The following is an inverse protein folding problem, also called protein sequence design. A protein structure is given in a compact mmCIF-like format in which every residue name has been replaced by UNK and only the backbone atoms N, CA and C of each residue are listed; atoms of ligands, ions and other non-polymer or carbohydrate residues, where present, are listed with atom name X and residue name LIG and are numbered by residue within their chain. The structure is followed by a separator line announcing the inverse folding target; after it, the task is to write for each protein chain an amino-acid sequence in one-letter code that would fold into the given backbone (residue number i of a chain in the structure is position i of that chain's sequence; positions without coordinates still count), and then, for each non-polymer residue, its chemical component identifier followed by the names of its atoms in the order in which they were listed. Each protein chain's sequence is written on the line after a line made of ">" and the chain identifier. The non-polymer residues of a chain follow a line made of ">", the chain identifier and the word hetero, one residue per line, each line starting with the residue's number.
data_IF_700667847034
#
_entry.id   IF_700667847034
#
_cell.length_a   1.000
_cell.length_b   1.000
_cell.length_c   1.000
_cell.angle_alpha   90.00
_cell.angle_beta   90.00
_cell.angle_gamma   90.00
#
_symmetry.space_group_name_H-M   'P 1'
#
loop_
_entity.id
_entity.type
_entity.pdbx_description
1 polymer ?
#
# COMPACT_ATOMS: atom_id res chain seq x y z
N UNK A 1 14.64 13.95 18.33
CA UNK A 1 14.52 13.23 19.74
C UNK A 1 13.04 13.46 20.14
N UNK A 2 12.52 14.26 19.85
CA UNK A 2 11.19 14.70 20.08
C UNK A 2 10.05 13.53 19.68
N UNK A 3 10.60 12.73 18.43
CA UNK A 3 9.63 12.15 18.15
C UNK A 3 9.75 10.45 18.46
N UNK A 4 11.06 10.78 18.90
CA UNK A 4 11.77 9.16 19.29
C UNK A 4 11.02 9.22 20.84
N UNK A 5 11.53 10.18 21.44
CA UNK A 5 10.78 10.08 23.07
C UNK A 5 9.55 9.72 23.68
N UNK A 6 8.59 10.64 22.47
CA UNK A 6 7.31 10.07 22.96
C UNK A 6 6.63 8.54 22.89
N UNK A 7 7.21 8.03 22.08
CA UNK A 7 6.60 6.94 21.83
C UNK A 7 7.68 6.13 23.07
N UNK A 8 8.02 6.46 23.87
CA UNK A 8 8.33 5.50 25.21
C UNK A 8 8.36 5.87 26.12
N UNK A 9 7.31 7.14 26.45
CA UNK A 9 6.48 7.58 27.80
C UNK A 9 5.53 7.02 28.32
N UNK A 10 4.54 6.32 27.02
CA UNK A 10 3.22 5.96 27.06
C UNK A 10 3.11 4.50 26.73
N UNK A 11 3.71 3.28 27.65
CA UNK A 11 3.38 1.44 27.93
C UNK A 11 3.36 0.82 26.12
N UNK A 12 4.50 0.24 26.51
CA UNK A 12 4.67 -1.19 25.62
C UNK A 12 5.55 -1.15 25.16
N UNK A 13 6.64 0.12 24.45
CA UNK A 13 7.53 -0.01 23.78
C UNK A 13 7.34 -0.35 22.29
N UNK A 14 6.31 0.19 21.67
CA UNK A 14 5.82 0.39 20.59
C UNK A 14 5.83 1.49 19.71
N UNK A 15 6.64 1.16 18.68
CA UNK A 15 7.12 2.36 16.83
C UNK A 15 5.76 2.28 16.37
N UNK A 16 5.23 2.97 16.51
CA UNK A 16 4.39 3.37 15.18
C UNK A 16 5.05 3.32 13.80
N UNK A 17 3.86 2.74 12.67
CA UNK A 17 4.66 2.73 11.80
C UNK A 17 5.24 4.20 10.88
N UNK A 18 6.50 3.63 10.44
CA UNK A 18 6.98 5.20 9.69
C UNK A 18 8.36 4.15 8.95
N UNK A 19 7.91 4.61 7.78
CA UNK A 19 9.35 3.95 6.78
C UNK A 19 10.22 5.30 6.43
N UNK A 20 11.44 5.48 6.31
CA UNK A 20 12.18 6.45 6.02
C UNK A 20 12.76 6.56 4.52
N UNK A 21 11.18 5.87 3.70
CA UNK A 21 11.50 6.28 2.11
C UNK A 21 10.96 7.35 1.60
N UNK A 22 11.93 8.35 1.41
CA UNK A 22 11.44 10.03 1.07
C UNK A 22 12.01 10.48 -0.09
N UNK A 23 13.45 10.35 0.10
CA UNK A 23 14.13 11.27 -1.17
C UNK A 23 14.17 10.29 -2.68
N UNK A 24 13.34 9.48 -2.51
CA UNK A 24 14.02 8.82 -3.83
C UNK A 24 12.34 8.98 -4.53
N UNK A 25 12.17 9.77 -5.82
CA UNK A 25 10.82 10.04 -6.62
C UNK A 25 10.87 9.07 -7.92
N UNK A 26 11.72 8.02 -7.49
CA UNK A 26 11.59 7.13 -8.94
C UNK A 26 11.19 5.56 -8.40
N UNK A 27 11.96 5.21 -7.02
CA UNK A 27 11.84 3.78 -6.33
C UNK A 27 10.51 4.14 -4.88
N UNK A 28 9.68 2.64 -4.67
CA UNK A 28 9.19 2.71 -3.81
C UNK A 28 8.61 3.77 -2.95
N UNK A 29 7.76 4.39 -4.68
CA UNK A 29 6.59 5.85 -4.28
C UNK A 29 5.54 5.42 -3.25
N UNK A 30 5.25 4.04 -3.62
CA UNK A 30 3.93 3.62 -2.64
C UNK A 30 4.14 4.22 -1.02
N UNK A 31 5.14 3.82 -0.55
CA UNK A 31 5.65 4.49 1.02
C UNK A 31 5.56 5.77 1.09
N UNK A 32 5.62 6.88 0.03
CA UNK A 32 5.38 7.94 0.12
C UNK A 32 3.43 8.44 0.10
N UNK A 33 3.29 7.67 -0.93
CA UNK A 33 1.49 8.01 -1.21
C UNK A 33 0.65 6.30 -1.83
N UNK A 34 0.12 5.83 -1.25
CA UNK A 34 -0.78 4.44 -1.94
C UNK A 34 -0.86 4.77 -2.75
N UNK A 35 -1.27 5.70 -3.60
CA UNK A 35 -1.81 5.84 -5.14
C UNK A 35 -0.32 5.49 -6.10
N UNK A 36 0.86 6.22 -5.76
CA UNK A 36 2.10 6.24 -6.50
C UNK A 36 2.57 4.60 -6.67
N UNK A 37 1.89 3.64 -6.47
CA UNK A 37 2.19 2.32 -7.14
C UNK A 37 1.46 2.58 -8.99
N UNK A 38 0.55 3.28 -9.08
CA UNK A 38 -0.51 3.42 -10.21
C UNK A 38 0.33 4.76 -10.51
N UNK A 39 0.11 5.71 -10.17
CA UNK A 39 0.03 7.46 -10.06
C UNK A 39 1.70 7.95 -11.22
N UNK A 40 1.44 8.25 -12.59
CA UNK A 40 2.70 8.20 -13.42
C UNK A 40 3.72 7.13 -13.19
N UNK A 41 3.06 5.88 -12.52
CA UNK A 41 4.31 4.71 -12.71
C UNK A 41 3.77 3.58 -13.61
N UNK A 42 4.09 3.11 -14.32
CA UNK A 42 4.44 2.33 -15.57
C UNK A 42 4.74 0.64 -15.75
N UNK A 43 6.23 0.95 -14.92
CA UNK A 43 6.93 -0.36 -14.88
C UNK A 43 6.48 -0.75 -13.46
N UNK A 44 7.18 -2.16 -13.72
CA UNK A 44 7.22 -3.16 -12.00
C UNK A 44 8.69 -3.00 -11.77
N UNK A 45 9.09 -2.84 -10.55
CA UNK A 45 10.20 -2.71 -10.01
C UNK A 45 10.17 -4.25 -8.75
N UNK A 46 11.30 -5.08 -8.82
CA UNK A 46 11.56 -5.43 -7.84
C UNK A 46 12.44 -4.55 -7.00
N UNK A 47 12.80 -4.15 -6.35
CA UNK A 47 14.02 -3.42 -5.50
C UNK A 47 14.40 -3.71 -4.05
N UNK A 48 15.52 -3.45 -4.11
CA UNK A 48 16.11 -3.69 -2.34
C UNK A 48 16.96 -2.19 -2.49
N UNK A 49 16.33 -2.02 -0.99
CA UNK A 49 16.66 -0.65 -0.05
C UNK A 49 17.34 -0.64 0.75
N UNK A 50 18.42 -0.16 1.17
CA UNK A 50 19.19 -0.04 2.08
C UNK A 50 19.18 1.64 2.41
N UNK A 51 18.55 1.83 4.04
CA UNK A 51 19.22 3.47 4.22
C UNK A 51 19.96 2.97 5.64
N UNK A 52 21.14 3.86 5.83
CA UNK A 52 21.37 3.81 7.42
C UNK A 52 21.25 5.49 7.37
N UNK A 53 21.31 5.38 8.50
CA UNK A 53 20.74 6.93 9.18
C UNK A 53 22.10 7.46 9.89
N UNK A 54 22.57 8.53 10.30
CA UNK A 54 23.46 8.85 11.16
C UNK A 54 24.82 8.13 11.18
N UNK A 55 25.09 8.32 10.34
CA UNK A 55 26.60 7.66 10.04
C UNK A 55 27.54 7.60 11.00
N UNK A 56 28.07 8.49 11.71
CA UNK A 56 28.68 9.21 12.65
C UNK A 56 28.79 8.14 13.74
N UNK A 57 27.55 7.49 13.98
CA UNK A 57 27.10 6.72 15.35
C UNK A 57 26.99 5.12 15.20
N UNK A 58 27.59 4.40 16.44
CA UNK A 58 27.41 3.65 16.01
C UNK A 58 25.76 2.93 16.91
N UNK A 59 25.51 1.65 15.96
CA UNK A 59 24.12 1.36 16.44
C UNK A 59 23.19 2.12 15.77
N UNK A 60 23.16 3.21 14.75
CA UNK A 60 22.61 4.00 14.20
C UNK A 60 21.58 3.18 13.35
N UNK A 61 20.28 4.00 13.28
CA UNK A 61 19.36 3.54 12.62
C UNK A 61 19.63 2.95 11.02
N UNK A 62 19.20 1.72 11.05
CA UNK A 62 19.18 1.22 10.02
C UNK A 62 17.83 0.37 9.16
N UNK A 63 17.42 0.68 7.86
CA UNK A 63 16.27 0.11 7.50
C UNK A 63 16.66 -0.82 6.06
N UNK A 64 16.41 -1.51 5.70
CA UNK A 64 16.42 -2.69 4.93
C UNK A 64 14.46 -2.83 4.11
N UNK A 65 14.81 -2.61 3.09
CA UNK A 65 13.59 -2.84 2.38
C UNK A 65 13.75 -3.55 1.50
N UNK A 66 12.47 -4.59 0.90
CA UNK A 66 12.54 -5.46 -0.27
C UNK A 66 10.94 -5.57 -0.73
N UNK A 67 11.13 -5.12 -1.94
CA UNK A 67 9.27 -4.30 -2.62
C UNK A 67 9.87 -5.28 -3.91
N UNK A 68 7.83 -5.87 -4.29
CA UNK A 68 7.54 -5.83 -5.67
C UNK A 68 6.37 -4.62 -5.92
N UNK A 69 6.76 -3.89 -6.62
CA UNK A 69 5.46 -2.98 -6.83
C UNK A 69 5.29 -2.16 -8.40
N UNK A 70 4.28 -2.06 -8.94
CA UNK A 70 4.12 -1.13 -9.95
C UNK A 70 2.57 -1.52 -10.26
N UNK A 71 2.57 -1.61 -12.16
CA UNK A 71 1.21 -1.02 -12.49
C UNK A 71 1.22 -2.84 -13.10
N UNK A 72 0.10 -3.27 -12.62
CA UNK A 72 -0.38 -5.13 -13.03
C UNK A 72 -1.42 -4.90 -14.11
N UNK A 73 -2.12 -3.75 -14.16
CA UNK A 73 -2.90 -3.80 -15.13
C UNK A 73 -3.52 -2.02 -15.68
N UNK A 74 -3.97 -2.11 -16.41
CA UNK A 74 -4.96 -1.22 -17.37
C UNK A 74 -5.03 0.23 -16.36
N UNK A 75 -5.68 -0.53 -15.11
CA UNK A 75 -6.41 0.72 -13.55
C UNK A 75 -6.24 0.10 -12.60
N UNK A 76 -4.91 -0.81 -12.42
CA UNK A 76 -4.57 -1.00 -11.36
C UNK A 76 -3.16 -1.33 -11.02
N UNK A 77 -2.43 -0.60 -9.90
CA UNK A 77 -1.04 -0.69 -9.32
C UNK A 77 -1.05 -1.85 -8.07
N UNK A 78 -0.74 -2.59 -8.05
CA UNK A 78 0.06 -3.17 -6.82
C UNK A 78 1.29 -3.11 -6.14
N UNK A 79 1.01 -3.44 -4.53
CA UNK A 79 3.13 -3.25 -4.45
C UNK A 79 2.91 -4.47 -2.88
N UNK A 80 3.80 -5.04 -3.25
CA UNK A 80 4.15 -6.30 -1.82
C UNK A 80 5.55 -5.78 -1.40
N UNK A 81 5.68 -5.34 -0.01
CA UNK A 81 7.13 -5.34 0.64
C UNK A 81 7.02 -6.11 1.26
N UNK A 82 8.43 -5.95 1.86
CA UNK A 82 8.98 -6.53 3.28
C UNK A 82 10.00 -5.72 3.90
N UNK A 83 10.05 -5.16 5.03
CA UNK A 83 10.91 -4.29 5.76
C UNK A 83 11.38 -4.82 7.05
N UNK A 84 12.64 -4.36 7.23
CA UNK A 84 13.08 -4.50 8.75
C UNK A 84 13.84 -2.95 8.99
N UNK A 85 13.05 -2.37 9.85
CA UNK A 85 14.14 -1.50 10.94
C UNK A 85 14.76 -1.91 12.45
N UNK A 86 15.91 -1.73 12.11
CA UNK A 86 17.02 -1.80 13.83
C UNK A 86 16.97 -0.29 14.11
N UNK A 87 16.28 -0.17 15.60
CA UNK A 87 16.85 1.37 15.82
C UNK A 87 17.24 0.44 17.30
N UNK A 88 19.17 0.34 16.88
CA UNK A 88 19.98 0.38 18.31
C UNK A 88 19.54 -1.22 19.02
N UNK A 89 18.88 -1.66 20.01
CA UNK A 89 17.94 -2.12 20.43
C UNK A 89 16.95 -2.98 20.17
N UNK A 90 15.98 -2.11 19.50
CA UNK A 90 14.75 -2.62 18.54
C UNK A 90 14.69 -2.76 17.45
N UNK A 91 14.05 -3.61 16.98
CA UNK A 91 14.20 -4.25 15.93
C UNK A 91 12.50 -4.59 15.36
N UNK A 92 12.00 -3.92 14.13
CA UNK A 92 10.91 -3.64 13.33
C UNK A 92 10.67 -4.59 12.47
N UNK A 93 9.86 -5.59 12.06
CA UNK A 93 9.76 -6.46 11.33
C UNK A 93 8.38 -6.96 10.42
N UNK A 94 8.03 -6.46 9.39
CA UNK A 94 6.80 -6.46 8.81
C UNK A 94 7.06 -6.44 7.35
N UNK A 95 5.62 -6.35 7.25
CA UNK A 95 5.12 -6.58 5.65
C UNK A 95 4.26 -5.50 5.33
N UNK A 96 4.05 -5.22 4.04
CA UNK A 96 3.21 -3.97 3.24
C UNK A 96 2.78 -4.86 2.19
N UNK A 97 0.98 -4.07 2.43
CA UNK A 97 0.08 -4.66 1.00
C UNK A 97 -0.32 -3.52 0.64
N UNK A 98 0.18 -2.91 -0.80
CA UNK A 98 -0.10 -1.54 -1.72
C UNK A 98 -1.19 -2.40 -2.69
N UNK A 99 -2.39 -1.70 -2.82
CA UNK A 99 -2.96 -1.45 -3.51
C UNK A 99 -3.87 -0.40 -4.13
N UNK A 100 -3.37 -0.05 -5.69
CA UNK A 100 -3.52 1.39 -6.13
C UNK A 100 -5.29 0.89 -7.44
N UNK A 101 -6.04 1.74 -7.43
CA UNK A 101 -6.87 1.73 -8.59
C UNK A 101 -7.58 2.88 -9.23
N UNK A 102 -7.50 3.06 -10.11
CA UNK A 102 -7.55 4.22 -11.24
C UNK A 102 -9.07 3.86 -11.69
N UNK A 103 -9.99 5.00 -11.60
CA UNK A 103 -11.24 5.77 -12.22
C UNK A 103 -10.46 6.77 -13.31
N UNK A 104 -10.89 6.20 -14.31
CA UNK A 104 -10.89 7.02 -15.64
C UNK A 104 -11.99 7.70 -15.52
N UNK A 105 -12.16 9.45 -15.70
CA UNK A 105 -13.01 10.37 -15.21
C UNK A 105 -13.39 10.68 -16.89
N UNK A 106 -11.71 11.55 -17.79
CA UNK A 106 -11.73 11.72 -19.18
C UNK A 106 -10.52 11.35 -19.50
N UNK A 107 -10.20 11.94 -21.15
CA UNK A 107 -8.63 11.34 -21.60
C UNK A 107 -7.54 12.35 -20.69
N UNK A 108 -7.73 13.13 -20.20
CA UNK A 108 -6.77 13.51 -19.22
C UNK A 108 -6.54 13.56 -17.53
N UNK A 109 -7.95 13.11 -17.61
CA UNK A 109 -8.36 13.88 -15.85
C UNK A 109 -8.64 11.95 -15.76
N UNK A 110 -8.09 11.71 -14.48
CA UNK A 110 -8.29 10.54 -13.75
C UNK A 110 -8.33 10.64 -11.93
N UNK A 111 -8.79 9.59 -11.52
CA UNK A 111 -9.02 9.75 -9.93
C UNK A 111 -8.33 8.11 -9.42
N UNK A 112 -7.09 8.20 -8.86
CA UNK A 112 -6.63 6.83 -8.43
C UNK A 112 -7.08 7.03 -6.42
N UNK A 113 -7.61 5.29 -5.94
CA UNK A 113 -7.77 5.71 -4.91
C UNK A 113 -6.73 4.63 -4.57
N UNK A 114 -5.72 4.77 -3.36
CA UNK A 114 -4.68 4.02 -2.89
C UNK A 114 -5.15 3.54 -1.62
N UNK A 115 -4.21 2.06 -1.14
CA UNK A 115 -4.36 2.13 0.38
C UNK A 115 -3.64 0.87 0.83
N UNK A 116 -2.38 1.05 1.54
CA UNK A 116 -1.29 0.55 1.99
C UNK A 116 -2.10 -0.55 3.45
N UNK A 117 -2.02 -1.34 3.62
CA UNK A 117 -1.93 -2.59 4.85
C UNK A 117 -0.55 -2.99 5.43
N UNK A 118 -0.32 -2.69 6.50
CA UNK A 118 0.98 -3.09 7.10
C UNK A 118 0.65 -4.22 8.63
N UNK A 119 1.33 -4.94 8.56
CA UNK A 119 1.44 -5.77 9.54
C UNK A 119 2.94 -5.91 9.53
N UNK A 120 2.99 -5.80 11.19
CA UNK A 120 4.69 -5.77 11.58
C UNK A 120 4.86 -6.29 13.18
N UNK A 121 5.79 -6.59 13.47
CA UNK A 121 6.19 -7.31 14.54
C UNK A 121 7.30 -5.93 15.54
N UNK A 122 6.76 -5.47 16.60
CA UNK A 122 8.00 -4.55 17.24
C UNK A 122 8.67 -5.01 18.46
N UNK A 123 9.78 -5.07 18.17
CA UNK A 123 10.11 -6.03 20.04
C UNK A 123 11.42 -5.79 20.40
N UNK A 124 12.49 -5.95 21.35
CA UNK A 124 13.39 -5.98 21.01
C UNK A 124 14.61 -7.20 20.30
N UNK A 125 15.43 -6.76 20.63
CA UNK A 125 16.86 -8.12 19.81
C UNK A 125 17.46 -8.33 21.02
N UNK A 126 17.22 -9.30 21.82
CA UNK A 126 17.95 -10.07 22.51
C UNK A 126 19.37 -10.59 22.07
N UNK A 127 19.48 -11.11 20.89
CA UNK A 127 20.97 -11.31 20.75
C UNK A 127 22.00 -9.73 20.54
N UNK A 128 21.36 -9.03 20.53
CA UNK A 128 22.21 -8.01 20.44
C UNK A 128 22.38 -7.27 22.14
N UNK A 129 22.00 -7.87 23.39
CA UNK A 129 22.24 -7.35 24.39
C UNK A 129 23.54 -8.37 24.83
N UNK A 130 24.61 -7.38 25.09
CA UNK A 130 25.68 -7.75 25.80
C UNK A 130 25.22 -7.47 27.20
N UNK A 131 25.09 -8.20 27.86
CA UNK A 131 24.61 -8.29 29.42
C UNK A 131 25.74 -8.92 30.34
N UNK A 132 26.50 -8.60 31.69
CA UNK A 132 27.27 -9.01 32.05
C UNK A 132 26.78 -10.59 32.96
N UNK A 133 25.07 -10.53 33.36
CA UNK A 133 24.46 -11.51 34.13
C UNK A 133 23.20 -11.83 33.05
N UNK A 134 23.64 -13.20 32.82
CA UNK A 134 22.81 -13.82 31.29
C UNK A 134 20.93 -14.13 31.83
N UNK A 135 20.85 -14.17 33.12
CA UNK A 135 19.45 -13.97 34.34
C UNK A 135 18.33 -12.94 34.47
N UNK A 136 18.65 -11.62 34.01
CA UNK A 136 18.20 -10.59 34.47
C UNK A 136 16.77 -10.96 34.21
N UNK A 137 15.57 -11.33 35.39
CA UNK A 137 14.31 -11.27 35.02
C UNK A 137 13.71 -10.57 34.05
N UNK A 138 14.61 -9.13 34.14
CA UNK A 138 13.75 -7.87 33.33
C UNK A 138 13.90 -8.02 31.86
N UNK A 139 14.70 -8.90 31.81
CA UNK A 139 15.49 -9.21 29.78
C UNK A 139 14.41 -10.22 29.41
N UNK A 140 13.77 -11.27 30.09
CA UNK A 140 13.55 -12.46 29.89
C UNK A 140 12.02 -12.66 29.36
N UNK A 141 11.28 -11.14 29.31
CA UNK A 141 10.23 -11.30 28.89
C UNK A 141 9.46 -10.08 28.41
N UNK A 142 10.27 -9.30 27.24
CA UNK A 142 10.26 -8.35 26.68
C UNK A 142 8.89 -8.99 25.91
N UNK A 143 7.23 -8.16 25.68
CA UNK A 143 6.50 -8.49 25.01
C UNK A 143 6.73 -8.13 23.42
N UNK A 144 7.00 -8.87 22.66
CA UNK A 144 6.41 -8.42 20.91
C UNK A 144 5.30 -7.80 20.34
N UNK A 145 5.50 -6.18 20.14
CA UNK A 145 3.52 -6.08 19.53
C UNK A 145 3.79 -6.59 18.06
N UNK A 146 2.69 -7.31 17.52
CA UNK A 146 2.22 -7.48 16.09
C UNK A 146 1.40 -6.13 15.98
N UNK A 147 1.17 -5.39 15.33
CA UNK A 147 0.88 -4.07 14.44
C UNK A 147 0.33 -4.21 13.21
N UNK A 148 -1.19 -3.76 13.15
CA UNK A 148 -1.69 -3.65 11.81
C UNK A 148 -1.91 -2.28 11.44
N UNK A 149 -1.43 -1.67 10.30
CA UNK A 149 -1.67 -0.46 10.34
C UNK A 149 -2.25 -0.20 8.41
N UNK A 150 -3.62 0.86 8.57
CA UNK A 150 -4.22 0.91 7.46
C UNK A 150 -4.05 2.59 6.91
N UNK A 151 -3.17 2.87 5.75
CA UNK A 151 -2.84 3.89 4.83
C UNK A 151 -4.16 4.24 3.89
N UNK A 152 -5.29 4.67 3.90
CA UNK A 152 -5.53 5.02 3.06
C UNK A 152 -5.24 6.55 1.60
N UNK A 153 -5.61 6.51 0.51
CA UNK A 153 -5.20 8.13 0.35
C UNK A 153 -5.81 7.77 -1.51
N UNK A 154 -6.07 9.27 -1.42
CA UNK A 154 -6.63 9.76 -3.10
C UNK A 154 -5.82 10.80 -4.26
N UNK A 155 -5.76 10.42 -5.43
CA UNK A 155 -5.13 11.50 -6.14
C UNK A 155 -6.00 11.43 -6.96
N UNK A 156 -6.09 12.81 -7.70
CA UNK A 156 -6.67 13.20 -8.84
C UNK A 156 -5.81 13.77 -9.86
N UNK A 157 -5.38 13.06 -10.99
CA UNK A 157 -4.99 12.99 -11.76
C UNK A 157 -4.97 14.21 -13.16
N UNK A 158 -4.67 15.04 -13.94
CA UNK A 158 -4.79 15.77 -15.23
C UNK A 158 -3.28 15.46 -15.89
N UNK A 159 -3.12 15.97 -17.10
CA UNK A 159 -2.43 15.71 -17.81
C UNK A 159 -1.00 15.83 -17.40
N UNK A 160 -0.44 16.83 -16.26
CA UNK A 160 0.76 17.15 -16.31
C UNK A 160 1.08 17.70 -14.29
N UNK A 161 -0.54 17.57 -13.56
CA UNK A 161 -0.57 17.73 -12.45
C UNK A 161 -1.25 16.62 -12.08
N UNK A 162 -0.57 16.50 -10.33
CA UNK A 162 -1.73 15.32 -9.81
C UNK A 162 -1.68 15.54 -7.95
N UNK A 163 -2.66 16.00 -7.86
CA UNK A 163 -2.93 16.39 -6.53
C UNK A 163 -3.81 15.44 -5.78
N UNK A 164 -2.98 15.23 -4.43
CA UNK A 164 -3.67 13.88 -3.45
C UNK A 164 -3.47 14.35 -1.94
N UNK A 165 -4.18 13.39 -1.13
CA UNK A 165 -4.35 13.33 0.21
C UNK A 165 -4.74 11.98 0.82
N UNK A 166 -3.42 11.71 1.74
CA UNK A 166 -3.48 10.64 2.31
C UNK A 166 -3.16 10.78 3.49
N UNK A 167 -3.64 9.91 4.08
CA UNK A 167 -3.73 9.52 5.94
C UNK A 167 -3.07 8.64 5.95
N UNK A 168 -1.72 8.79 6.95
CA UNK A 168 -1.03 7.48 7.82
C UNK A 168 -1.37 7.46 8.95
N UNK A 169 -1.34 5.76 9.43
CA UNK A 169 -1.76 5.44 10.17
C UNK A 169 -3.49 5.61 10.59
N UNK A 170 -4.02 5.86 9.70
CA UNK A 170 -5.61 5.62 10.05
C UNK A 170 -6.36 5.00 11.11
N UNK A 171 -5.86 3.92 10.99
CA UNK A 171 -5.96 2.62 12.07
C UNK A 171 -4.85 1.79 12.51
N UNK A 172 -4.36 2.18 13.97
CA UNK A 172 -3.35 0.94 14.23
C UNK A 172 -3.62 -0.05 15.39
N UNK A 173 -3.80 -0.91 14.67
CA UNK A 173 -4.23 -1.79 16.16
C UNK A 173 -3.17 -2.81 16.37
N UNK A 174 -3.10 -2.85 17.98
CA UNK A 174 -2.39 -3.74 18.28
C UNK A 174 -3.26 -5.53 18.75
N UNK A 175 -2.47 -6.46 17.49
CA UNK A 175 -3.21 -7.76 18.19
C UNK A 175 -3.00 -8.40 19.54
N UNK A 176 -1.96 -7.84 20.12
CA UNK A 176 -1.65 -8.46 20.99
C UNK A 176 -2.45 -8.25 22.01
N UNK A 177 -2.64 -6.67 22.48
CA UNK A 177 -3.24 -6.08 23.70
C UNK A 177 -5.06 -6.05 23.38
N UNK A 178 -5.16 -6.43 21.94
CA UNK A 178 -6.44 -6.83 21.54
C UNK A 178 -7.33 -5.02 21.42
N UNK A 179 -6.16 -3.42 21.14
CA UNK A 179 -6.45 -2.49 21.50
C UNK A 179 -6.65 -1.67 20.48
N UNK A 180 -7.60 -0.56 19.82
CA UNK A 180 -7.09 0.36 18.83
C UNK A 180 -6.07 1.30 19.41
N UNK A 181 -4.51 1.69 18.98
CA UNK A 181 -3.74 2.64 19.50
C UNK A 181 -4.63 4.11 19.42
N UNK A 182 -5.13 4.50 19.95
CA UNK A 182 -5.85 6.23 19.99
C UNK A 182 -5.06 7.31 19.53
N UNK A 183 -4.13 7.22 20.41
CA UNK A 183 -2.93 8.20 20.52
C UNK A 183 -1.66 7.70 19.30
N UNK A 184 -1.71 8.13 18.70
CA UNK A 184 -0.83 7.49 17.57
C UNK A 184 -0.07 9.03 17.45
N UNK A 185 1.00 9.52 17.87
CA UNK A 185 2.03 10.34 17.41
C UNK A 185 2.43 10.49 15.87
N UNK A 186 2.18 9.34 14.83
CA UNK A 186 2.84 9.23 13.84
C UNK A 186 1.63 8.95 12.98
N UNK A 187 0.51 9.23 13.32
CA UNK A 187 -0.57 9.48 12.57
C UNK A 187 -0.70 11.05 11.79
N UNK A 188 -0.79 11.01 11.01
CA UNK A 188 -0.83 12.15 9.81
C UNK A 188 -1.78 12.71 8.99
N UNK A 189 -1.90 13.87 8.48
CA UNK A 189 -2.68 13.62 7.21
C UNK A 189 -1.71 14.53 5.92
N UNK A 190 -1.72 13.71 4.86
CA UNK A 190 -0.74 13.99 3.78
C UNK A 190 -1.27 14.92 2.73
N UNK A 191 -1.12 16.12 2.52
CA UNK A 191 -1.40 16.37 1.18
C UNK A 191 -0.24 16.87 0.45
N UNK A 192 -0.05 16.39 -1.28
CA UNK A 192 0.42 16.79 -1.89
C UNK A 192 0.40 17.55 -3.86
N UNK A 193 1.16 18.21 -4.54
CA UNK A 193 1.25 18.19 -5.30
C UNK A 193 2.29 17.57 -6.30
N UNK A 194 1.65 17.22 -7.48
CA UNK A 194 3.26 17.03 -7.65
C UNK A 194 3.04 17.21 -9.63
N UNK A 195 3.83 17.77 -10.68
CA UNK A 195 3.91 18.27 -11.70
C UNK A 195 4.86 16.62 -12.53
N UNK A 196 4.51 16.95 -13.32
CA UNK A 196 5.74 15.41 -14.63
C UNK A 196 5.32 16.71 -15.73
N UNK A 197 6.36 16.72 -16.07
CA UNK A 197 6.71 17.28 -17.89
C UNK A 197 7.71 16.82 -18.68
N UNK A 198 7.63 16.87 -19.76
CA UNK A 198 8.54 16.42 -20.82
C UNK A 198 9.21 17.56 -21.13
N UNK A 199 10.28 17.56 -21.42
CA UNK A 199 11.60 18.33 -22.06
C UNK A 199 12.01 17.59 -23.37
N UNK A 200 11.37 18.46 -24.46
CA UNK A 200 11.78 18.03 -26.27
C UNK A 200 12.69 18.98 -26.52
N UNK A 201 14.06 18.70 -26.50
CA UNK A 201 15.14 19.24 -26.66
C UNK A 201 16.18 18.57 -27.73
N UNK A 202 17.39 19.24 -28.80
CA UNK A 202 18.34 18.36 -29.45
C UNK A 202 19.73 17.76 -28.70
N UNK A 203 20.10 16.37 -28.52
CA UNK A 203 20.78 16.43 -27.67
C UNK A 203 20.89 15.77 -26.86
N UNK A 204 21.82 15.62 -25.63
CA UNK A 204 21.36 14.64 -24.49
C UNK A 204 19.88 14.11 -23.18
N UNK A 205 19.57 15.71 -23.58
CA UNK A 205 18.45 15.64 -22.74
C UNK A 205 16.97 15.58 -23.40
N UNK A 206 17.12 15.15 -24.60
CA UNK A 206 15.81 14.42 -25.80
C UNK A 206 14.71 13.98 -25.05
N UNK A 207 14.00 14.04 -24.90
CA UNK A 207 12.32 13.51 -24.49
C UNK A 207 12.72 13.23 -22.92
N UNK A 208 13.57 13.90 -21.95
CA UNK A 208 13.73 14.22 -20.66
C UNK A 208 12.50 14.05 -19.63
N UNK A 209 11.91 13.33 -18.65
CA UNK A 209 10.93 13.37 -18.43
C UNK A 209 11.78 14.13 -16.46
N UNK A 210 10.70 15.37 -16.39
CA UNK A 210 10.71 16.37 -14.90
C UNK A 210 10.04 15.99 -13.77
N UNK A 211 9.88 15.50 -12.96
CA UNK A 211 9.03 15.29 -11.46
C UNK A 211 9.18 16.32 -10.48
N UNK A 212 8.44 17.44 -10.09
CA UNK A 212 8.31 18.03 -9.02
C UNK A 212 7.43 17.63 -8.17
N UNK A 213 7.89 17.40 -6.91
CA UNK A 213 6.53 16.57 -5.57
C UNK A 213 6.92 17.58 -4.51
N UNK A 214 5.69 18.26 -4.28
CA UNK A 214 5.41 19.06 -3.26
C UNK A 214 4.28 18.35 -2.33
N UNK A 215 4.57 18.29 -0.99
CA UNK A 215 4.24 17.78 0.48
C UNK A 215 3.88 18.67 1.58
N UNK A 216 2.96 18.62 2.31
CA UNK A 216 2.69 18.74 3.78
C UNK A 216 2.32 17.53 4.47
N UNK A 217 2.88 17.29 5.38
CA UNK A 217 2.23 16.44 6.51
C UNK A 217 1.94 16.86 7.74
N UNK A 218 0.60 16.65 8.12
CA UNK A 218 0.24 17.35 9.26
C UNK A 218 0.04 16.45 10.23
N UNK A 219 1.56 16.56 11.06
CA UNK A 219 0.92 15.80 12.29
C UNK A 219 0.50 16.70 13.65
N UNK A 220 0.33 15.58 14.93
CA UNK A 220 -0.41 16.22 16.23
C UNK A 220 0.39 17.98 16.29
N UNK A 221 1.78 17.50 16.38
CA UNK A 221 2.77 18.75 17.11
C UNK A 221 3.75 19.71 16.17
N UNK A 222 3.28 19.09 14.99
CA UNK A 222 4.24 19.69 13.78
C UNK A 222 3.88 19.38 12.72
N UNK A 223 4.15 20.19 11.56
CA UNK A 223 4.08 20.54 10.08
C UNK A 223 4.76 20.74 9.44
N UNK A 224 5.51 19.02 8.80
CA UNK A 224 6.11 18.60 8.21
C UNK A 224 6.17 19.31 6.86
N UNK A 225 7.04 20.54 5.99
CA UNK A 225 7.01 20.37 4.66
C UNK A 225 8.41 19.67 3.92
N UNK A 226 7.76 19.07 3.00
CA UNK A 226 8.47 18.64 1.72
C UNK A 226 8.76 18.41 0.07
N UNK A 227 9.51 18.90 -0.30
CA UNK A 227 9.81 18.83 -1.67
C UNK A 227 10.69 18.11 -2.18
N UNK A 228 10.73 17.98 -3.46
CA UNK A 228 11.64 17.12 -4.15
C UNK A 228 11.50 17.40 -5.75
N UNK A 229 12.86 17.21 -6.61
CA UNK A 229 12.04 17.09 -7.57
C UNK A 229 13.57 16.07 -8.36
N UNK A 230 13.07 15.76 -9.55
CA UNK A 230 13.83 14.44 -10.14
C UNK A 230 14.20 14.80 -11.72
N UNK A 231 14.97 14.96 -12.22
CA UNK A 231 15.21 15.03 -13.85
C UNK A 231 16.10 13.65 -14.42
N UNK A 232 14.75 13.34 -15.28
CA UNK A 232 14.89 11.82 -15.43
C UNK A 232 15.54 11.93 -17.26
N UNK A 233 16.62 10.97 -17.50
CA UNK A 233 17.52 11.47 -19.08
C UNK A 233 17.16 9.57 -19.54
N UNK A 234 16.46 10.08 -20.87
CA UNK A 234 15.80 8.55 -21.51
C UNK A 234 17.57 7.64 -21.84
N UNK A 235 18.13 8.02 -21.69
CA UNK A 235 19.96 7.55 -21.28
C UNK A 235 19.84 6.87 -20.12
N UNK A 236 19.27 6.72 -19.03
CA UNK A 236 19.13 5.95 -17.99
C UNK A 236 19.60 6.30 -17.14
N UNK A 237 20.28 8.11 -17.00
CA UNK A 237 20.38 8.68 -16.50
C UNK A 237 19.46 9.76 -15.40
N UNK A 238 18.92 9.42 -13.65
CA UNK A 238 18.62 10.39 -13.51
C UNK A 238 19.07 11.34 -12.31
N UNK A 239 18.78 12.39 -11.67
CA UNK A 239 18.92 13.11 -10.67
C UNK A 239 18.17 13.65 -9.84
N UNK A 240 18.21 13.30 -8.75
CA UNK A 240 16.78 14.16 -7.74
C UNK A 240 17.99 15.15 -6.81
N UNK A 241 16.88 15.99 -6.09
CA UNK A 241 17.15 16.95 -4.84
C UNK A 241 16.05 17.11 -4.46
N UNK A 242 15.84 17.13 -3.00
CA UNK A 242 15.10 17.36 -1.86
C UNK A 242 15.50 18.15 -1.04
N UNK A 243 14.26 18.87 0.07
CA UNK A 243 14.28 19.62 0.98
C UNK A 243 12.75 19.13 1.99
N UNK A 244 13.44 19.07 3.16
CA UNK A 244 12.44 18.26 3.79
C UNK A 244 12.73 19.14 5.34
N UNK A 245 11.73 19.75 5.79
CA UNK A 245 12.16 21.07 7.01
C UNK A 245 12.26 19.86 8.34
N UNK A 246 12.05 18.59 8.56
CA UNK A 246 12.30 18.01 9.69
C UNK A 246 14.32 16.90 9.41
N UNK A 247 14.01 16.82 7.96
CA UNK A 247 15.36 16.05 7.74
C UNK A 247 16.70 16.56 7.20
N UNK A 248 15.98 17.82 6.54
CA UNK A 248 16.92 18.51 5.71
C UNK A 248 17.19 18.21 4.44
N UNK A 249 18.33 18.99 4.03
CA UNK A 249 18.36 18.49 2.03
C UNK A 249 18.62 17.03 1.90
N UNK A 250 18.54 16.83 0.73
CA UNK A 250 18.65 15.16 0.15
C UNK A 250 18.84 15.68 -1.24
N UNK A 251 20.02 14.71 -1.71
CA UNK A 251 20.24 14.36 -3.02
C UNK A 251 20.66 13.43 -3.75
N UNK A 252 20.39 13.23 -4.70
CA UNK A 252 20.77 11.60 -5.47
C UNK A 252 20.94 11.83 -6.65
N UNK A 253 21.49 10.57 -7.42
CA UNK A 253 21.79 10.31 -8.68
C UNK A 253 21.45 8.28 -8.42
N UNK A 254 21.30 8.83 -10.06
CA UNK A 254 20.39 7.01 -10.82
C UNK A 254 20.80 6.87 -11.88
N UNK A 255 21.49 5.34 -11.95
CA UNK A 255 21.44 4.93 -13.39
C UNK A 255 21.40 3.22 -13.49
N UNK A 256 20.57 3.37 -14.64
CA UNK A 256 20.35 1.63 -15.39
C UNK A 256 21.37 1.44 -15.93
N UNK A 257 22.30 0.55 -15.14
CA UNK A 257 23.12 -0.37 -15.24
C UNK A 257 23.17 -1.12 -17.09
N UNK A 258 21.51 -1.81 -17.11
CA UNK A 258 21.33 -2.38 -18.15
C UNK A 258 19.37 -1.67 -18.44
N UNK A 259 19.24 -2.37 -19.60
CA UNK A 259 17.64 -1.15 -19.85
C UNK A 259 16.59 -2.18 -18.51
N UNK A 260 17.21 -3.68 -17.66
CA UNK A 260 16.38 -3.94 -16.67
C UNK A 260 16.98 -3.85 -15.13
N UNK A 261 18.69 -3.11 -14.98
CA UNK A 261 18.87 -3.19 -14.11
C UNK A 261 19.06 -1.17 -13.56
N UNK A 262 18.69 -1.25 -12.16
CA UNK A 262 18.83 0.21 -12.52
C UNK A 262 19.87 0.50 -10.41
N UNK A 263 20.24 1.62 -10.41
CA UNK A 263 20.84 1.38 -9.07
C UNK A 263 20.71 3.31 -8.60
N UNK A 264 20.61 3.50 -7.42
CA UNK A 264 20.11 4.68 -6.88
C UNK A 264 20.75 4.84 -5.69
N UNK A 265 21.57 6.36 -5.19
CA UNK A 265 21.65 6.37 -4.11
C UNK A 265 21.38 7.74 -4.16
N UNK A 266 21.20 8.39 -2.58
CA UNK A 266 20.86 9.36 -1.98
C UNK A 266 22.01 9.65 -0.78
N UNK A 267 22.47 10.61 -0.64
CA UNK A 267 22.51 11.43 0.75
C UNK A 267 21.55 12.34 0.99
N UNK A 268 21.16 12.44 2.22
CA UNK A 268 20.66 13.18 3.29
C UNK A 268 21.71 13.69 4.26
N UNK A 269 21.23 15.01 3.94
CA UNK A 269 22.03 15.82 5.67
C UNK A 269 21.05 16.69 6.04
N UNK A 270 21.17 16.02 7.52
CA UNK A 270 20.04 17.09 8.28
C UNK A 270 20.65 18.93 8.18
N UNK A 271 19.44 19.58 8.30
CA UNK A 271 19.20 20.62 8.45
C UNK A 271 18.91 21.52 10.03
N UNK A 272 19.54 22.30 10.33
CA UNK A 272 19.01 22.61 11.57
C UNK A 272 19.31 22.11 13.15
N UNK A 273 18.06 21.39 13.96
CA UNK A 273 18.61 21.10 14.97
C UNK A 273 19.10 19.29 15.06
N UNK A 274 18.83 19.12 13.64
CA UNK A 274 19.34 17.73 13.73
C UNK A 274 20.39 17.31 13.03
N UNK A 275 21.55 18.82 12.88
CA UNK A 275 22.78 18.52 11.85
C UNK A 275 23.49 17.72 12.50
N UNK A 276 23.72 17.81 14.36
CA UNK A 276 24.39 16.97 15.02
C UNK A 276 24.66 15.17 15.47
N UNK A 277 23.45 14.94 13.95
CA UNK A 277 23.28 13.44 13.97
C UNK A 277 24.04 12.64 12.79
N UNK A 278 25.03 13.80 11.67
CA UNK A 278 25.49 13.69 10.89
C UNK A 278 24.71 13.48 10.00
N UNK A 279 24.99 12.41 8.76
CA UNK A 279 24.82 11.87 7.02
C UNK A 279 23.95 10.70 7.25
N UNK A 280 23.32 10.60 6.37
CA UNK A 280 22.63 9.42 5.94
C UNK A 280 22.33 8.82 4.57
N UNK A 281 22.95 7.43 4.22
CA UNK A 281 23.06 7.10 2.91
C UNK A 281 22.04 6.54 2.54
N UNK A 282 21.26 6.31 1.33
CA UNK A 282 20.44 5.46 1.04
C UNK A 282 21.19 5.02 -0.28
N UNK A 283 20.84 3.66 -0.42
CA UNK A 283 21.07 2.61 -1.47
C UNK A 283 19.92 1.68 -2.00
N UNK A 284 19.64 2.32 -3.19
CA UNK A 284 18.76 1.58 -3.88
C UNK A 284 19.01 0.10 -4.89
N UNK A 285 18.88 -0.92 -5.21
CA UNK A 285 19.52 -1.68 -6.70
C UNK A 285 17.53 -2.13 -6.94
N UNK A 286 16.88 -1.91 -8.35
CA UNK A 286 15.84 -2.28 -8.98
C UNK A 286 16.20 -3.00 -10.11
N UNK A 287 15.49 -4.27 -9.98
CA UNK A 287 14.87 -4.80 -11.35
C UNK A 287 13.61 -4.06 -12.14
N UNK A 288 13.64 -3.79 -13.34
CA UNK A 288 12.54 -3.25 -14.24
C UNK A 288 12.62 -4.65 -14.71
N UNK A 289 11.05 -5.44 -14.87
CA UNK A 289 10.57 -5.83 -15.95
C UNK A 289 10.10 -4.95 -16.87
N UNK A 290 10.19 -5.51 -18.11
CA UNK A 290 9.39 -5.17 -19.51
C UNK A 290 8.44 -5.43 -19.52
N UNK A 291 7.59 -4.67 -19.45
CA UNK A 291 6.03 -4.23 -20.00
C UNK A 291 5.88 -5.04 -21.12
N UNK A 292 4.97 -6.21 -21.28
CA UNK A 292 4.82 -6.71 -22.81
C UNK A 292 3.16 -5.97 -23.07
N UNK A 293 2.40 -5.31 -22.30
CA UNK A 293 1.14 -4.42 -22.70
C UNK A 293 1.80 -3.22 -22.78
N UNK A 294 1.09 -2.04 -23.90
CA UNK A 294 1.14 -0.92 -24.13
C UNK A 294 -0.59 -0.11 -22.86
N UNK A 295 -0.23 0.48 -21.89
CA UNK A 295 -1.78 0.83 -21.24
C UNK A 295 -2.01 2.33 -22.05
N UNK A 296 -3.05 2.41 -22.22
CA UNK A 296 -3.59 3.78 -23.44
C UNK A 296 -2.97 5.15 -22.24
N UNK A 297 -2.54 4.91 -21.09
CA UNK A 297 -2.30 5.98 -20.21
C UNK A 297 -0.38 5.60 -20.32
N UNK A 298 0.34 4.64 -20.51
CA UNK A 298 1.71 4.66 -21.13
C UNK A 298 2.54 5.41 -21.89
N UNK A 299 2.99 6.58 -21.16
CA UNK A 299 3.44 7.50 -21.99
C UNK A 299 4.75 6.58 -22.32
N UNK A 300 5.28 6.93 -23.47
CA UNK A 300 6.99 6.03 -24.01
C UNK A 300 8.02 6.19 -23.35
N UNK A 301 7.52 6.01 -21.43
CA UNK A 301 8.60 6.50 -20.51
C UNK A 301 10.07 4.99 -20.57
N UNK A 302 10.40 4.63 -21.86
CA UNK A 302 11.17 3.38 -22.31
C UNK A 302 13.06 4.06 -21.79
N UNK A 303 13.19 3.69 -20.91
CA UNK A 303 14.69 4.34 -20.44
C UNK A 303 15.42 2.75 -20.95
N UNK A 304 16.45 3.99 -21.47
CA UNK A 304 17.96 2.63 -21.83
C UNK A 304 18.77 2.18 -20.75
N UNK A 305 19.46 1.44 -21.05
CA UNK A 305 20.71 1.25 -20.23
C UNK A 305 22.72 1.57 -20.37
N UNK A 306 22.87 2.22 -19.84
CA UNK A 306 23.92 3.07 -19.73
C UNK A 306 24.98 1.73 -20.38
N UNK A 307 25.13 0.88 -19.86
CA UNK A 307 26.18 -0.52 -20.21
C UNK A 307 25.77 -1.02 -21.62
N UNK A 308 24.18 -1.50 -21.64
CA UNK A 308 23.66 -2.44 -22.56
C UNK A 308 22.52 -1.52 -23.41
N UNK A 309 22.91 -0.51 -24.42
CA UNK A 309 21.81 0.15 -24.86
C UNK A 309 21.13 -0.35 -25.69
N UNK A 310 19.38 -0.53 -25.70
CA UNK A 310 18.54 -1.70 -26.84
C UNK A 310 18.39 -0.32 -27.75
N UNK A 311 18.57 -0.31 -28.97
CA UNK A 311 18.21 0.60 -30.09
C UNK A 311 17.01 0.58 -30.16
N UNK A 312 16.27 1.75 -29.54
CA UNK A 312 14.94 2.64 -29.74
C UNK A 312 14.73 2.44 -31.21
N UNK A 313 13.45 1.97 -31.59
CA UNK A 313 13.20 1.78 -33.02
C UNK A 313 12.62 3.05 -33.18
N UNK A 314 12.99 4.23 -34.11
CA UNK A 314 12.67 5.61 -34.18
C UNK A 314 11.09 5.54 -34.65
N UNK A 315 10.27 6.11 -34.27
CA UNK A 315 8.91 6.26 -34.42
C UNK A 315 9.11 7.04 -35.99
N UNK A 316 8.85 6.52 -37.37
CA UNK A 316 8.60 7.73 -37.80
C UNK A 316 7.33 8.14 -37.85
N UNK A 317 6.62 9.31 -37.73
CA UNK A 317 5.31 9.70 -37.62
C UNK A 317 4.99 9.54 -39.18
N UNK A 318 4.10 8.46 -39.19
CA UNK A 318 3.54 8.34 -40.43
C UNK A 318 2.81 9.40 -40.80
N UNK A 319 3.14 10.00 -41.57
CA UNK A 319 2.97 11.42 -42.12
C UNK A 319 1.47 11.07 -43.28
N UNK A 320 0.16 11.30 -42.18
CA UNK A 320 -1.07 10.88 -43.06
C UNK A 320 -0.63 11.57 -44.35
N UNK A 321 -0.72 10.51 -45.12
CA UNK A 321 -0.86 11.18 -46.46
C UNK A 321 -2.22 11.14 -46.71
N UNK A 322 -2.42 12.24 -47.31
CA UNK A 322 -4.09 12.27 -47.71
C UNK A 322 -4.67 11.43 -49.22
N UNK A 323 -5.15 10.32 -47.96
CA UNK A 323 -5.74 9.20 -49.24
C UNK A 323 -6.83 9.85 -50.13
N UNK A 324 -6.09 10.26 -51.29
CA UNK A 324 -7.68 10.31 -52.67
C UNK A 324 -8.42 8.77 -52.57
N UNK A 325 -9.22 9.28 -52.95
CA UNK A 325 -10.88 9.24 -53.10
C UNK A 325 -10.80 7.92 -53.96
N UNK A 326 -10.85 6.45 -53.46
CA UNK A 326 -11.07 5.43 -54.05
C UNK A 326 -11.26 4.53 -52.85
N UNK A 327 -12.53 4.07 -52.87
CA UNK A 327 -13.31 3.01 -51.93
C UNK A 327 -14.56 3.40 -51.28
N UNK A 328 -15.95 3.93 -51.91
CA UNK A 328 -16.88 4.12 -50.97
C UNK A 328 -17.62 2.96 -51.25
N UNK A 329 -17.44 1.90 -51.83
CA UNK A 329 -18.09 0.44 -52.18
C UNK A 329 -17.79 -0.51 -50.82
N UNK A 330 -16.39 -0.27 -50.07
CA UNK A 330 -16.09 -1.29 -48.98
C UNK A 330 -16.19 -0.71 -47.41
N UNK A 331 -16.32 0.50 -47.24
CA UNK A 331 -16.84 1.32 -46.15
C UNK A 331 -18.21 1.01 -45.44
N UNK A 332 -19.07 0.78 -46.71
CA UNK A 332 -20.51 0.67 -46.26
C UNK A 332 -20.48 -1.02 -45.69
N UNK A 333 -20.58 -1.88 -46.40
CA UNK A 333 -20.26 -3.34 -45.88
C UNK A 333 -19.29 -3.61 -44.84
N UNK A 334 -18.21 -3.05 -44.38
CA UNK A 334 -17.33 -3.11 -43.51
C UNK A 334 -18.28 -2.48 -42.34
N UNK A 335 -18.82 -1.63 -42.37
CA UNK A 335 -19.73 -0.97 -41.20
C UNK A 335 -20.64 -1.73 -41.12
N UNK A 336 -21.36 -2.19 -41.62
CA UNK A 336 -22.97 -3.58 -41.46
C UNK A 336 -22.57 -4.22 -40.61
N UNK A 337 -21.19 -5.22 -41.18
CA UNK A 337 -20.79 -6.10 -40.47
C UNK A 337 -20.48 -5.51 -39.30
N UNK A 338 -19.78 -4.53 -39.15
CA UNK A 338 -18.65 -4.37 -37.53
C UNK A 338 -20.49 -3.38 -36.75
N UNK A 339 -21.73 -2.93 -36.83
CA UNK A 339 -23.09 -2.99 -36.81
C UNK A 339 -23.61 -4.20 -36.07
N UNK A 340 -23.85 -5.53 -37.45
CA UNK A 340 -23.94 -6.90 -36.61
C UNK A 340 -23.36 -7.33 -35.47
N UNK A 341 -21.82 -7.18 -35.76
CA UNK A 341 -21.12 -8.10 -34.44
C UNK A 341 -21.18 -6.86 -33.19
N UNK A 342 -21.06 -6.11 -33.38
CA UNK A 342 -21.71 -4.78 -31.75
C UNK A 342 -23.37 -5.39 -31.32
N UNK A 343 -24.16 -5.64 -32.30
CA UNK A 343 -25.26 -5.82 -32.25
C UNK A 343 -25.75 -7.24 -31.21
N UNK A 344 -24.56 -8.12 -31.82
CA UNK A 344 -24.54 -9.69 -31.27
C UNK A 344 -24.18 -9.45 -30.17
N UNK A 345 -22.88 -8.96 -29.99
CA UNK A 345 -22.08 -8.85 -28.93
C UNK A 345 -22.98 -8.29 -27.19
N UNK A 346 -23.61 -7.39 -27.67
CA UNK A 346 -24.71 -6.66 -26.74
C UNK A 346 -25.96 -7.18 -26.36
N UNK A 347 -26.17 -8.14 -27.36
CA UNK A 347 -26.97 -9.04 -26.92
C UNK A 347 -26.75 -10.35 -25.89
N UNK A 348 -25.64 -10.81 -25.98
CA UNK A 348 -24.94 -11.80 -25.31
C UNK A 348 -24.43 -11.16 -23.97
N UNK A 349 -24.20 -9.82 -23.85
CA UNK A 349 -23.80 -9.69 -22.58
C UNK A 349 -25.36 -9.21 -21.87
N UNK A 350 -26.59 -8.64 -22.09
CA UNK A 350 -27.82 -8.84 -22.07
C UNK A 350 -28.52 -10.05 -21.45
N UNK A 351 -28.22 -11.26 -22.12
CA UNK A 351 -28.52 -12.36 -21.98
C UNK A 351 -27.48 -13.12 -20.35
N UNK A 352 -26.38 -12.61 -20.72
CA UNK A 352 -25.46 -12.75 -19.40
C UNK A 352 -25.95 -12.52 -18.15
N UNK A 353 -26.33 -11.61 -18.12
CA UNK A 353 -26.55 -10.14 -17.32
C UNK A 353 -28.02 -10.48 -16.78
N UNK A 354 -28.95 -11.06 -17.52
CA UNK A 354 -29.84 -11.76 -16.56
C UNK A 354 -29.79 -12.61 -16.69
N UNK A 355 -28.90 -14.03 -16.79
CA UNK A 355 -28.81 -15.20 -16.37
C UNK A 355 -27.97 -15.00 -14.95
N UNK A 356 -27.31 -14.21 -14.91
CA UNK A 356 -26.65 -13.89 -13.78
C UNK A 356 -27.50 -13.00 -12.65
N UNK A 357 -28.47 -12.53 -12.76
CA UNK A 357 -29.36 -11.60 -12.01
C UNK A 357 -30.54 -13.14 -11.57
N UNK A 358 -30.43 -13.91 -12.49
CA UNK A 358 -31.24 -15.06 -12.05
C UNK A 358 -30.84 -15.94 -11.07
N UNK A 359 -29.83 -15.86 -11.35
CA UNK A 359 -28.64 -16.80 -10.09
C UNK A 359 -28.52 -16.60 -9.41
N UNK A 360 -28.32 -15.21 -9.22
CA UNK A 360 -28.65 -14.39 -7.67
C UNK A 360 -30.04 -14.21 -6.94
N UNK A 361 -30.43 -14.31 -7.72
CA UNK A 361 -31.90 -14.36 -6.61
C UNK A 361 -32.40 -15.42 -6.51
N UNK A 362 -32.17 -16.83 -7.09
CA UNK A 362 -32.12 -18.12 -6.37
C UNK A 362 -31.11 -18.32 -5.80
N UNK A 363 -29.91 -17.94 -5.64
CA UNK A 363 -29.24 -17.76 -4.19
C UNK A 363 -30.07 -16.93 -2.88
N UNK A 364 -30.24 -16.17 -3.40
CA UNK A 364 -30.89 -15.32 -2.25
C UNK A 364 -32.22 -16.02 -1.60
N UNK A 365 -32.94 -16.45 -2.39
CA UNK A 365 -34.16 -17.66 -1.80
C UNK A 365 -33.70 -18.84 -1.11
N UNK A 366 -32.63 -19.16 -1.61
CA UNK A 366 -32.08 -20.12 -0.77
C UNK A 366 -31.32 -20.02 0.61
N UNK A 367 -30.75 -18.89 0.64
CA UNK A 367 -30.10 -18.24 1.88
C UNK A 367 -31.17 -18.13 2.74
N UNK A 368 -32.14 -17.60 2.29
CA UNK A 368 -33.52 -16.92 3.29
C UNK A 368 -34.30 -18.61 3.93
N UNK A 369 -34.37 -19.35 2.76
CA UNK A 369 -34.75 -20.84 3.38
C UNK A 369 -33.86 -21.63 4.17
N UNK A 370 -32.59 -21.38 3.88
CA UNK A 370 -31.82 -21.83 5.26
C UNK A 370 -32.10 -21.20 6.93
N UNK A 371 -31.50 -20.03 6.49
CA UNK A 371 -31.68 -18.92 8.00
C UNK A 371 -33.64 -19.77 8.60
N UNK A 372 -34.11 -19.67 7.70
CA UNK A 372 -36.05 -20.21 8.43
C UNK A 372 -35.28 -21.45 8.56
N UNK A 373 -35.07 -22.57 7.90
CA UNK A 373 -34.69 -23.51 8.57
C UNK A 373 -33.77 -23.89 10.24
N UNK A 374 -32.73 -23.20 10.14
CA UNK A 374 -31.91 -23.47 10.98
C UNK A 374 -32.57 -22.26 12.73
N UNK A 375 -33.14 -21.16 12.07
CA UNK A 375 -33.84 -20.72 13.09
C UNK A 375 -35.41 -21.95 13.41
N UNK A 376 -35.98 -22.64 12.83
CA UNK A 376 -36.89 -23.79 13.53
C UNK A 376 -36.25 -24.31 14.08
N UNK A 377 -35.48 -24.62 13.86
CA UNK A 377 -34.26 -26.38 14.78
C UNK A 377 -33.66 -25.48 15.92
N UNK A 378 -33.49 -24.46 16.05
CA UNK A 378 -33.06 -24.13 17.28
C UNK A 378 -34.33 -23.25 18.12
N UNK A 379 -35.65 -22.79 17.37
CA UNK A 379 -37.05 -22.79 18.27
C UNK A 379 -37.32 -24.15 19.46
N UNK A 380 -37.00 -25.24 18.41
CA UNK A 380 -37.49 -26.59 18.57
C UNK A 380 -36.57 -27.06 19.62
N UNK A 381 -34.97 -26.81 19.47
CA UNK A 381 -34.31 -27.26 20.69
C UNK A 381 -34.32 -26.50 21.99
N UNK A 382 -35.22 -25.30 21.96
CA UNK A 382 -35.67 -24.35 23.53
C UNK A 382 -36.58 -25.36 23.85
N UNK A 383 -37.61 -25.13 22.74
CA UNK A 383 -39.10 -25.54 22.92
C UNK A 383 -38.74 -27.38 24.05
N UNK A 384 -38.10 -27.97 23.52
CA UNK A 384 -37.15 -29.93 24.25
C UNK A 384 -36.57 -29.62 25.46
N UNK A 385 -35.56 -27.95 25.62
CA UNK A 385 -35.05 -27.98 26.50
C UNK A 385 -36.42 -27.25 27.56
N UNK A 386 -36.80 -26.72 27.36
CA UNK A 386 -37.99 -26.06 28.46
C UNK A 386 -38.73 -27.54 28.96
N UNK A 387 -39.44 -28.19 28.30
CA UNK A 387 -40.38 -29.26 28.39
C UNK A 387 -39.50 -30.36 29.42
N UNK A 388 -38.25 -30.53 29.16
CA UNK A 388 -37.55 -31.47 29.87
C UNK A 388 -37.34 -30.48 31.09
N UNK A 389 -36.99 -29.44 31.43
CA UNK A 389 -37.56 -28.61 32.36
C UNK A 389 -38.79 -28.48 33.39
N UNK A 390 -39.32 -28.16 32.91
CA UNK A 390 -40.80 -28.51 33.28
C UNK A 390 -41.01 -30.35 33.90
N UNK A 391 -40.91 -30.90 33.32
CA UNK A 391 -40.80 -32.51 33.45
C UNK A 391 -39.93 -32.66 34.99
N UNK A 392 -38.68 -32.13 34.90
CA UNK A 392 -37.74 -32.04 36.23
C UNK A 392 -38.14 -31.76 37.48
N UNK A 393 -38.78 -29.77 37.33
CA UNK A 393 -39.80 -29.46 37.96
C UNK A 393 -40.62 -30.14 38.76
N UNK A 394 -41.48 -30.74 38.08
CA UNK A 394 -42.61 -31.80 38.34
C UNK A 394 -42.37 -33.26 39.24
N UNK A 395 -41.21 -33.36 38.82
CA UNK A 395 -40.95 -34.61 39.32
C UNK A 395 -39.96 -34.52 40.77
N UNK A 396 -39.22 -33.38 40.87
CA UNK A 396 -39.00 -32.90 42.35
C UNK A 396 -40.08 -32.52 42.88
N UNK A 397 -41.13 -31.99 42.59
CA UNK A 397 -42.48 -31.69 43.51
C UNK A 397 -42.72 -33.23 44.17
N UNK A 398 -42.54 -34.00 42.91
CA UNK A 398 -43.16 -35.06 43.27
C UNK A 398 -42.54 -36.36 44.21
N UNK A 399 -41.26 -35.58 44.05
CA UNK A 399 -39.83 -36.45 45.19
C UNK A 399 -40.04 -35.74 46.71
N UNK A 400 -40.27 -34.48 46.68
CA UNK A 400 -40.51 -33.41 47.97
C UNK A 400 -41.79 -34.10 48.91
N UNK A 401 -43.01 -34.23 47.69
CA UNK A 401 -44.39 -34.42 48.39
C UNK A 401 -44.32 -35.89 48.87
N UNK A 402 -43.57 -36.90 48.28
CA UNK A 402 -43.53 -38.33 48.67
C UNK A 402 -42.47 -38.72 49.59
N UNK A 403 -41.70 -37.34 50.35
CA UNK A 403 -40.25 -37.36 51.33
C UNK A 403 -41.38 -36.81 52.87
N UNK A 404 -42.37 -35.58 52.72
CA UNK A 404 -43.18 -34.96 53.18
C UNK A 404 -44.29 -36.10 53.89
N UNK A 405 -44.59 -36.97 52.93
CA UNK A 405 -45.76 -37.90 53.43
C UNK A 405 -45.19 -39.37 54.26
N UNK A 406 -43.53 -39.96 54.33
CA UNK A 406 -42.67 -40.25 55.00
C UNK A 406 -42.33 -39.71 56.31
N UNK A 407 -41.98 -38.51 56.42
CA UNK A 407 -41.58 -38.04 57.73
C UNK A 407 -43.07 -38.21 58.38
N UNK A 408 -44.09 -37.42 57.79
CA UNK A 408 -45.22 -37.27 58.30
C UNK A 408 -45.95 -38.76 59.12
N UNK A 409 -45.54 -39.89 58.65
CA UNK A 409 -45.76 -41.32 59.24
C UNK A 409 -44.88 -41.99 60.03
N UNK A 410 -43.65 -41.21 60.01
CA UNK A 410 -42.20 -41.49 61.37
C UNK A 410 -43.11 -40.75 62.59
N UNK A 411 -43.72 -39.72 62.81
CA UNK A 411 -44.18 -38.87 63.58
C UNK A 411 -45.41 -39.58 64.55
N UNK A 412 -46.28 -40.48 64.43
CA UNK A 412 -47.23 -40.92 65.37
C UNK A 412 -47.02 -42.39 66.17
#
# INVERSE_FOLDING_TARGET
>A
MVQISHSQEEQDGVIAFSLPVRNSLKFNRYAINPTFSFVREQNKYISIYNKREWTPFDDAPQTYLFSYAGRFRENIGVGVALFQQNYGLLTTFGGILNFAYNAVLERESNLTFGVNLGVYNSGINEGKIIVNDVNDPSLQNIPSNLLLTANPGINYGTDFFDFGISVNNLVLYNINTSTLIEDNPEQNVQAHVMYTGYVNSRGFFDESKFTGLVRSEFKKDITVISGGMMLTVPKGIWGQAGYNTLYGISAGVGFNISSQIAVEYNYEKAVGDLTAFGNSHEITLAYKFKNRYRYNYSGDDEEEGIIIPTKRKRKVNAVRQSVSSASKVDRKAIAEAKAKERAAAAARLKAKSETRAKLAAAAKERNEAKINQDKAEQDAKAAAEEAARLKAEQDAKGSRRRSSKIESRTRC
#
